data_IF_346849608046
#
_entry.id   IF_346849608046
#
_cell.length_a   1.000
_cell.length_b   1.000
_cell.length_c   1.000
_cell.angle_alpha   90.00
_cell.angle_beta   90.00
_cell.angle_gamma   90.00
#
_symmetry.space_group_name_H-M   'P 1'
#
loop_
_entity.id
_entity.type
_entity.pdbx_description
1 polymer ?
#
# COMPACT_ATOMS: atom_id res chain seq x y z
N UNK A 1 -22.22 14.17 5.83
CA UNK A 1 -21.85 13.31 4.61
C UNK A 1 -21.40 11.75 5.46
N UNK A 2 -20.75 10.65 4.44
CA UNK A 2 -20.86 9.65 5.14
C UNK A 2 -19.25 9.41 4.47
N UNK A 3 -18.30 8.89 5.95
CA UNK A 3 -17.49 8.32 5.72
C UNK A 3 -17.43 6.65 5.27
N UNK A 4 -16.51 6.44 4.28
CA UNK A 4 -16.45 5.00 3.81
C UNK A 4 -15.45 3.96 4.54
N UNK A 5 -15.67 3.29 5.57
CA UNK A 5 -14.09 2.42 5.27
C UNK A 5 -14.27 0.82 4.71
N UNK A 6 -15.30 0.63 4.47
CA UNK A 6 -15.17 -0.82 3.92
C UNK A 6 -16.49 -1.19 2.85
N UNK A 7 -16.82 -2.38 1.98
CA UNK A 7 -17.11 -2.84 1.78
C UNK A 7 -17.06 -4.29 2.41
N UNK A 8 -18.03 -4.94 2.75
CA UNK A 8 -18.33 -6.35 3.61
C UNK A 8 -18.84 -7.28 3.03
N UNK A 9 -18.58 -8.50 2.62
CA UNK A 9 -19.66 -9.56 2.82
C UNK A 9 -20.54 -9.90 3.99
N UNK A 10 -21.75 -10.45 3.68
CA UNK A 10 -22.30 -10.89 5.21
C UNK A 10 -22.56 -9.79 6.15
N UNK A 11 -23.33 -8.85 5.81
CA UNK A 11 -23.41 -7.12 6.17
C UNK A 11 -24.41 -8.11 7.50
N UNK A 12 -25.30 -8.86 8.01
CA UNK A 12 -26.39 -9.28 8.67
C UNK A 12 -25.35 -10.29 9.80
N UNK A 13 -24.07 -10.54 9.69
CA UNK A 13 -23.52 -11.43 10.87
C UNK A 13 -21.81 -10.29 11.62
N UNK A 14 -21.59 -9.04 10.77
CA UNK A 14 -20.57 -8.44 11.31
C UNK A 14 -21.09 -7.56 12.37
N UNK A 15 -20.60 -7.95 13.41
CA UNK A 15 -20.36 -7.41 14.97
C UNK A 15 -19.78 -6.15 14.24
N UNK A 16 -20.13 -4.37 14.20
CA UNK A 16 -19.99 -3.23 13.39
C UNK A 16 -18.99 -2.95 15.28
N UNK A 17 -17.93 -2.39 14.76
CA UNK A 17 -16.62 -1.57 15.34
C UNK A 17 -18.05 -0.20 15.96
N UNK A 18 -17.87 -0.63 17.46
CA UNK A 18 -19.20 0.40 18.14
C UNK A 18 -18.90 2.25 17.87
N UNK A 19 -17.57 2.63 17.86
CA UNK A 19 -16.91 3.76 17.32
C UNK A 19 -15.64 3.84 15.99
N UNK A 20 -16.26 4.67 15.41
CA UNK A 20 -15.21 5.12 14.15
C UNK A 20 -14.65 6.19 14.19
N UNK A 21 -14.48 6.92 13.31
CA UNK A 21 -13.80 8.49 12.88
C UNK A 21 -14.71 9.60 13.43
N UNK A 22 -13.75 10.45 14.33
CA UNK A 22 -14.05 11.41 15.28
C UNK A 22 -15.25 10.93 16.26
N UNK A 23 -15.19 9.60 16.89
CA UNK A 23 -16.19 9.14 17.93
C UNK A 23 -17.55 8.47 17.55
N UNK A 24 -17.48 8.76 15.88
CA UNK A 24 -18.90 8.54 15.29
C UNK A 24 -19.36 7.21 15.07
N UNK A 25 -20.68 6.93 15.70
CA UNK A 25 -21.21 5.54 15.38
C UNK A 25 -21.01 4.98 13.83
N UNK A 26 -20.50 3.46 13.98
CA UNK A 26 -20.56 2.84 12.66
C UNK A 26 -21.94 2.20 12.34
N UNK A 27 -22.40 2.17 10.97
CA UNK A 27 -23.62 1.33 10.85
C UNK A 27 -23.47 0.56 9.04
N UNK A 28 -24.06 0.17 8.93
CA UNK A 28 -24.33 -0.36 7.53
C UNK A 28 -25.28 -0.37 6.92
N UNK A 29 -24.63 0.34 5.56
CA UNK A 29 -25.59 0.07 4.80
C UNK A 29 -25.53 -1.00 3.71
N UNK A 30 -26.54 -1.84 4.01
CA UNK A 30 -26.67 -3.12 2.89
C UNK A 30 -27.36 -3.13 2.00
N UNK A 31 -27.16 -3.76 1.01
CA UNK A 31 -27.74 -3.99 -0.46
C UNK A 31 -27.21 -5.56 -0.91
N UNK A 32 -28.59 -6.44 -0.17
CA UNK A 32 -28.57 -7.87 -0.75
C UNK A 32 -27.54 -8.55 0.01
N UNK A 33 -26.15 -9.40 -0.59
CA UNK A 33 -25.39 -9.83 0.27
C UNK A 33 -24.13 -9.26 0.22
N UNK A 34 -24.09 -7.80 -0.14
CA UNK A 34 -23.15 -6.89 0.61
C UNK A 34 -23.41 -5.65 1.29
N UNK A 35 -22.20 -4.90 2.09
CA UNK A 35 -22.77 -3.75 2.83
C UNK A 35 -21.63 -3.37 3.08
N UNK A 36 -22.10 -1.81 2.88
CA UNK A 36 -21.33 -0.51 3.10
C UNK A 36 -20.59 -0.37 4.55
N UNK A 37 -19.73 -0.47 4.81
CA UNK A 37 -19.47 0.06 6.59
C UNK A 37 -19.33 1.79 6.51
N UNK A 38 -19.99 2.89 7.18
CA UNK A 38 -19.94 3.57 6.87
C UNK A 38 -20.39 4.57 8.71
N UNK A 39 -20.03 5.62 8.74
CA UNK A 39 -20.48 6.63 9.58
C UNK A 39 -20.63 8.11 9.35
N UNK A 40 -21.88 8.86 9.83
CA UNK A 40 -22.20 9.98 9.18
C UNK A 40 -20.98 11.13 10.34
N UNK A 41 -20.41 11.84 9.47
CA UNK A 41 -19.31 13.09 10.16
C UNK A 41 -19.31 14.11 9.16
N UNK A 42 -19.05 15.06 9.77
CA UNK A 42 -18.78 16.70 9.11
C UNK A 42 -17.54 16.53 8.68
N UNK A 43 -17.42 17.87 7.39
CA UNK A 43 -16.33 17.44 6.34
C UNK A 43 -14.93 17.76 7.83
N UNK A 44 -15.14 18.62 8.64
CA UNK A 44 -14.30 19.40 9.23
C UNK A 44 -13.55 18.67 10.08
N UNK A 45 -14.72 17.57 10.80
CA UNK A 45 -14.16 16.73 11.39
C UNK A 45 -12.91 15.65 10.79
N UNK A 46 -12.87 15.38 9.50
CA UNK A 46 -11.74 14.71 8.88
C UNK A 46 -10.57 15.41 8.53
N UNK A 47 -9.36 14.77 9.33
CA UNK A 47 -8.26 15.73 9.38
C UNK A 47 -6.97 14.09 9.04
N UNK A 48 -6.11 14.85 8.29
CA UNK A 48 -4.93 13.39 7.76
C UNK A 48 -4.24 13.05 8.92
N UNK A 49 -4.50 13.35 10.28
CA UNK A 49 -3.56 12.82 11.21
C UNK A 49 -3.34 11.66 11.53
N UNK A 50 -2.30 11.44 12.17
CA UNK A 50 -2.16 9.44 12.38
C UNK A 50 -3.08 9.12 13.28
N UNK A 51 -3.91 9.32 14.14
CA UNK A 51 -4.89 8.81 15.33
C UNK A 51 -5.93 8.60 14.25
N UNK A 52 -6.44 9.66 13.33
CA UNK A 52 -7.68 9.22 12.11
C UNK A 52 -7.16 8.09 11.39
N UNK A 53 -6.40 7.52 10.81
CA UNK A 53 -5.88 6.61 9.88
C UNK A 53 -5.75 5.50 10.78
N UNK A 54 -5.18 5.57 12.11
CA UNK A 54 -4.99 4.50 13.02
C UNK A 54 -6.81 3.81 13.06
N UNK A 55 -7.69 5.19 13.16
CA UNK A 55 -8.85 4.82 13.59
C UNK A 55 -9.75 4.09 12.79
N UNK A 56 -9.48 4.50 11.52
CA UNK A 56 -9.63 4.02 9.92
C UNK A 56 -9.54 2.55 10.18
N UNK A 57 -8.13 2.19 9.79
CA UNK A 57 -7.47 0.55 10.07
C UNK A 57 -7.88 -0.17 11.07
N UNK A 58 -8.03 0.18 12.49
CA UNK A 58 -9.15 -0.67 13.58
C UNK A 58 -10.27 -1.13 13.46
N UNK A 59 -11.33 -0.14 11.92
CA UNK A 59 -12.54 -0.75 11.78
C UNK A 59 -12.40 -1.66 10.97
N UNK A 60 -11.24 -1.06 9.73
CA UNK A 60 -10.99 -2.24 8.89
C UNK A 60 -10.28 -3.58 9.24
N UNK A 61 -9.71 -3.77 9.71
CA UNK A 61 -9.44 -4.79 10.79
C UNK A 61 -10.16 -5.58 11.21
N UNK A 62 -10.87 -4.92 12.18
CA UNK A 62 -12.03 -5.76 13.26
C UNK A 62 -13.28 -5.90 12.28
N UNK A 63 -13.14 -5.59 10.97
CA UNK A 63 -14.32 -6.22 10.01
C UNK A 63 -13.89 -7.23 8.94
N UNK A 64 -12.79 -7.67 9.07
CA UNK A 64 -11.64 -8.49 8.34
C UNK A 64 -10.94 -9.67 8.94
N UNK A 65 -11.48 -9.43 10.21
CA UNK A 65 -11.84 -11.01 11.07
C UNK A 65 -12.84 -11.72 10.78
N UNK A 66 -13.78 -10.97 10.72
CA UNK A 66 -15.40 -11.94 10.57
C UNK A 66 -15.22 -12.08 9.10
N UNK A 67 -14.86 -11.87 8.20
CA UNK A 67 -15.47 -11.66 6.66
C UNK A 67 -14.62 -11.29 5.60
N UNK A 68 -15.12 -11.49 4.53
CA UNK A 68 -14.78 -10.68 3.28
C UNK A 68 -14.85 -9.33 3.27
N UNK A 69 -13.55 -8.67 3.03
CA UNK A 69 -13.50 -6.87 3.38
C UNK A 69 -12.89 -6.30 2.12
N UNK A 70 -13.21 -5.12 1.52
CA UNK A 70 -12.97 -4.71 0.80
C UNK A 70 -12.45 -3.29 1.43
N UNK A 71 -11.14 -2.98 1.84
CA UNK A 71 -11.09 -1.33 2.74
C UNK A 71 -10.91 -0.31 1.09
N UNK A 72 -11.59 0.77 1.76
CA UNK A 72 -11.53 1.62 1.04
C UNK A 72 -10.20 2.86 0.92
N UNK A 73 -10.31 3.69 0.18
CA UNK A 73 -9.33 4.80 0.61
C UNK A 73 -9.70 5.39 1.98
N UNK A 74 -8.65 5.78 2.84
CA UNK A 74 -8.97 7.17 3.66
C UNK A 74 -9.40 8.11 3.29
N UNK A 75 -10.33 9.07 3.91
CA UNK A 75 -10.74 9.89 3.50
C UNK A 75 -12.31 9.96 2.55
N UNK A 76 -12.47 8.53 1.80
CA UNK A 76 -13.41 8.26 1.20
C UNK A 76 -14.74 9.01 1.85
N UNK A 77 -15.41 10.03 1.11
CA UNK A 77 -16.91 10.50 1.74
C UNK A 77 -17.78 10.39 0.70
N UNK A 78 -19.17 10.21 0.91
CA UNK A 78 -20.17 10.35 0.29
C UNK A 78 -21.82 11.03 0.44
N UNK A 79 -22.22 11.60 0.10
CA UNK A 79 -23.32 12.91 0.31
C UNK A 79 -24.36 12.28 1.15
N UNK A 80 -24.90 11.51 1.46
CA UNK A 80 -25.94 10.68 1.71
C UNK A 80 -25.94 9.15 1.39
N UNK A 81 -27.21 8.11 2.05
CA UNK A 81 -26.87 6.67 1.87
C UNK A 81 -27.44 6.56 0.58
N UNK A 82 -28.08 7.30 -0.28
CA UNK A 82 -28.25 7.14 -1.17
C UNK A 82 -27.19 6.75 -2.47
N UNK A 83 -26.43 7.74 -2.19
CA UNK A 83 -25.24 7.82 -3.02
C UNK A 83 -24.13 5.92 -2.57
N UNK A 84 -24.44 5.79 -1.03
CA UNK A 84 -23.53 4.96 -0.88
C UNK A 84 -24.20 3.66 -1.88
N UNK A 85 -25.84 3.31 -1.19
CA UNK A 85 -27.03 2.34 -2.67
C UNK A 85 -26.43 2.55 -3.89
N UNK A 86 -26.48 3.88 -4.10
CA UNK A 86 -26.11 3.79 -5.65
C UNK A 86 -24.39 3.05 -5.83
N UNK A 87 -23.34 3.29 -5.22
CA UNK A 87 -21.86 2.89 -5.64
C UNK A 87 -21.97 1.05 -5.13
N UNK A 88 -22.76 0.90 -4.47
CA UNK A 88 -23.12 -0.91 -3.92
C UNK A 88 -23.82 -1.60 -5.78
N UNK A 89 -24.95 -0.46 -5.74
CA UNK A 89 -25.33 -1.38 -7.07
C UNK A 89 -24.45 -1.03 -8.08
N UNK A 90 -24.19 -0.29 -8.52
CA UNK A 90 -23.41 0.06 -9.89
C UNK A 90 -21.75 -1.02 -10.05
N UNK A 91 -21.30 -0.78 -9.10
CA UNK A 91 -20.17 -1.82 -8.63
C UNK A 91 -20.47 -3.51 -8.15
N UNK A 92 -21.46 -3.81 -7.63
CA UNK A 92 -22.08 -5.03 -7.60
C UNK A 92 -21.12 -6.12 -8.24
N UNK A 93 -21.08 -6.44 -9.10
CA UNK A 93 -20.24 -7.34 -9.55
C UNK A 93 -18.78 -7.35 -9.21
N UNK A 94 -18.23 -6.42 -9.10
CA UNK A 94 -16.65 -5.75 -8.80
C UNK A 94 -16.67 -6.26 -7.62
N UNK A 95 -17.31 -5.72 -6.59
CA UNK A 95 -17.34 -6.11 -5.54
C UNK A 95 -17.73 -7.43 -5.10
N UNK A 96 -18.12 -7.90 -5.24
CA UNK A 96 -18.73 -9.53 -5.25
C UNK A 96 -17.38 -10.31 -5.13
N UNK A 97 -17.05 -10.11 -6.56
CA UNK A 97 -15.50 -10.58 -7.01
C UNK A 97 -14.47 -10.68 -6.15
N UNK A 98 -14.35 -8.94 -6.13
CA UNK A 98 -13.47 -8.50 -4.82
C UNK A 98 -13.41 -9.46 -3.54
N UNK A 99 -14.59 -9.43 -3.00
CA UNK A 99 -14.74 -9.85 -1.80
C UNK A 99 -14.77 -11.72 -2.23
N UNK A 100 -14.93 -12.07 -2.76
CA UNK A 100 -14.07 -13.30 -3.44
C UNK A 100 -13.34 -14.13 -3.02
N UNK A 101 -12.08 -13.04 -3.64
CA UNK A 101 -10.95 -13.22 -3.97
C UNK A 101 -10.31 -13.14 -2.55
N UNK A 102 -10.92 -12.39 -1.30
CA UNK A 102 -10.32 -12.07 -0.06
C UNK A 102 -10.83 -12.95 1.06
N UNK A 103 -11.91 -13.31 0.99
CA UNK A 103 -12.48 -14.22 1.79
C UNK A 103 -11.36 -15.38 2.36
N UNK A 104 -11.38 -14.88 3.79
CA UNK A 104 -10.51 -16.36 4.28
C UNK A 104 -8.85 -16.14 3.83
N UNK A 105 -8.25 -15.26 3.38
CA UNK A 105 -6.98 -14.70 2.79
C UNK A 105 -6.83 -13.81 3.76
N UNK A 106 -4.96 -13.70 3.75
CA UNK A 106 -4.71 -12.58 4.24
C UNK A 106 -3.92 -12.10 3.89
N UNK A 107 -3.42 -10.96 3.96
CA UNK A 107 -2.45 -9.82 3.31
C UNK A 107 -0.72 -9.64 4.04
N UNK A 108 -0.12 -9.91 2.81
CA UNK A 108 1.46 -9.90 3.75
C UNK A 108 2.55 -9.18 2.68
N UNK A 109 2.96 -8.31 3.50
CA UNK A 109 4.30 -7.08 2.82
C UNK A 109 5.33 -7.41 3.62
N UNK A 110 6.54 -8.16 2.68
CA UNK A 110 7.94 -7.74 2.89
C UNK A 110 8.59 -6.72 2.04
N UNK A 111 9.26 -6.28 3.13
CA UNK A 111 9.93 -4.83 2.27
C UNK A 111 11.69 -5.75 2.35
N UNK A 112 12.72 -5.84 1.80
CA UNK A 112 13.82 -6.18 2.21
C UNK A 112 14.73 -5.12 1.80
N UNK A 113 15.77 -4.58 2.58
CA UNK A 113 16.63 -3.54 2.36
C UNK A 113 18.10 -4.07 2.02
N UNK A 114 18.71 -3.27 1.14
CA UNK A 114 19.97 -4.12 0.66
C UNK A 114 20.80 -3.23 0.78
N UNK A 115 21.69 -3.48 1.86
CA UNK A 115 22.96 -2.47 2.16
C UNK A 115 24.18 -2.70 1.43
N UNK A 116 24.71 -2.25 0.31
CA UNK A 116 25.94 -2.42 -0.20
C UNK A 116 26.95 -2.30 0.58
N UNK A 117 27.90 -2.67 1.50
CA UNK A 117 28.97 -1.89 1.78
C UNK A 117 29.78 -0.59 1.30
N UNK A 118 30.21 -0.03 1.73
CA UNK A 118 31.00 1.04 0.91
C UNK A 118 31.87 0.48 -0.17
N UNK A 119 32.08 1.03 -1.24
CA UNK A 119 33.50 0.04 -1.92
C UNK A 119 34.50 0.82 -0.76
N UNK A 120 35.77 0.13 -0.50
CA UNK A 120 37.03 0.09 -0.48
C UNK A 120 37.24 1.78 -0.77
N UNK A 121 38.03 2.27 -0.02
CA UNK A 121 38.76 3.88 -0.37
C UNK A 121 39.35 3.31 -1.48
N UNK A 122 39.29 3.96 -2.57
CA UNK A 122 40.31 4.31 -3.64
C UNK A 122 41.75 4.44 -3.24
N UNK A 123 43.11 3.71 -3.43
CA UNK A 123 43.88 4.29 -3.17
C UNK A 123 44.56 6.19 -3.02
N UNK A 124 44.34 7.26 -2.72
CA UNK A 124 44.55 8.15 -2.92
C UNK A 124 45.71 8.84 -3.70
N UNK A 125 45.19 8.54 -4.99
CA UNK A 125 46.65 9.18 -5.94
C UNK A 125 47.45 10.34 -5.17
N UNK A 126 48.56 9.86 -5.32
CA UNK A 126 49.68 11.12 -4.88
C UNK A 126 49.25 12.62 -5.78
N UNK A 127 49.02 13.58 -4.92
CA UNK A 127 48.70 14.69 -5.59
C UNK A 127 49.40 15.12 -6.50
N UNK A 128 48.60 14.87 -7.51
CA UNK A 128 49.23 15.49 -9.06
C UNK A 128 49.13 16.75 -9.41
N UNK A 129 50.08 17.53 -9.67
CA UNK A 129 50.29 19.01 -10.12
C UNK A 129 49.27 19.08 -11.03
N UNK A 130 48.34 20.19 -10.89
CA UNK A 130 47.36 21.03 -11.62
C UNK A 130 47.24 20.62 -13.25
N UNK A 131 46.31 19.74 -13.42
CA UNK A 131 45.80 19.18 -14.46
C UNK A 131 44.46 19.99 -15.17
N UNK A 132 44.22 20.71 -15.97
CA UNK A 132 42.65 20.95 -15.96
C UNK A 132 41.98 20.12 -16.24
N UNK A 133 40.70 19.82 -15.28
CA UNK A 133 39.66 18.51 -15.19
C UNK A 133 39.38 18.41 -16.82
N UNK A 134 39.87 17.62 -17.52
CA UNK A 134 39.80 16.87 -18.72
C UNK A 134 38.43 16.63 -18.77
N UNK A 135 37.47 17.25 -20.03
CA UNK A 135 35.81 16.71 -20.20
C UNK A 135 36.10 15.17 -20.41
N UNK A 136 37.34 14.44 -20.95
CA UNK A 136 37.71 13.09 -21.23
C UNK A 136 37.59 12.24 -19.60
N UNK A 137 38.38 12.80 -18.63
CA UNK A 137 38.37 12.11 -17.29
C UNK A 137 37.31 12.09 -16.79
N UNK A 138 35.99 13.40 -16.59
CA UNK A 138 34.76 12.89 -16.51
C UNK A 138 33.83 12.43 -17.43
N UNK A 139 33.39 12.15 -18.54
CA UNK A 139 33.75 11.06 -18.83
C UNK A 139 33.55 10.25 -18.57
N UNK A 140 34.91 9.37 -18.62
CA UNK A 140 35.43 8.35 -17.67
C UNK A 140 34.90 8.01 -16.59
N UNK A 141 34.60 8.71 -15.47
CA UNK A 141 34.24 8.81 -13.95
C UNK A 141 32.93 8.68 -14.37
N UNK A 142 31.82 9.45 -15.18
CA UNK A 142 30.31 9.74 -15.44
C UNK A 142 30.01 7.97 -15.85
N UNK A 143 30.96 7.23 -17.19
CA UNK A 143 30.75 6.17 -17.60
C UNK A 143 30.61 4.95 -16.53
N UNK A 144 31.85 4.90 -15.47
CA UNK A 144 32.30 4.06 -14.60
C UNK A 144 30.79 4.17 -13.75
N UNK A 145 30.58 5.16 -13.11
CA UNK A 145 29.42 5.65 -12.10
C UNK A 145 28.23 4.67 -13.10
N UNK A 146 28.19 5.39 -13.95
CA UNK A 146 26.85 4.90 -14.47
C UNK A 146 26.76 3.02 -15.05
N UNK A 147 28.01 2.65 -15.26
CA UNK A 147 28.04 1.14 -15.03
C UNK A 147 27.79 0.27 -13.80
N UNK A 148 28.79 1.07 -12.91
CA UNK A 148 28.31 0.04 -11.55
C UNK A 148 26.53 0.17 -11.17
N UNK A 149 26.12 1.69 -11.44
CA UNK A 149 24.82 1.70 -10.97
C UNK A 149 23.74 0.66 -11.78
N UNK A 150 23.92 0.26 -12.74
CA UNK A 150 23.70 -0.76 -13.67
C UNK A 150 23.68 -2.13 -13.28
N UNK A 151 24.89 -2.40 -13.26
CA UNK A 151 25.16 -3.78 -12.34
C UNK A 151 24.78 -3.76 -10.62
N UNK A 152 24.32 -2.49 -10.09
CA UNK A 152 24.06 -2.83 -8.88
C UNK A 152 22.45 -3.13 -9.00
N UNK A 153 21.58 -2.23 -9.87
CA UNK A 153 19.95 -2.86 -10.22
C UNK A 153 20.13 -3.72 -10.80
N UNK A 154 21.16 -4.74 -11.55
CA UNK A 154 20.59 -5.86 -12.21
C UNK A 154 20.81 -6.68 -10.62
N UNK A 155 21.72 -6.61 -10.14
CA UNK A 155 21.83 -7.45 -8.53
C UNK A 155 20.80 -7.27 -7.69
N UNK A 156 19.96 -6.43 -7.60
CA UNK A 156 18.88 -5.92 -7.13
C UNK A 156 17.85 -6.65 -7.86
N UNK A 157 17.50 -6.35 -9.06
CA UNK A 157 16.14 -7.45 -9.57
C UNK A 157 16.65 -8.95 -9.29
N UNK A 158 17.82 -9.30 -9.54
CA UNK A 158 17.67 -10.59 -9.20
C UNK A 158 17.80 -11.56 -7.83
N UNK A 159 18.28 -10.84 -6.92
CA UNK A 159 18.02 -10.97 -5.80
C UNK A 159 16.52 -11.00 -5.40
N UNK A 160 15.79 -9.87 -5.85
CA UNK A 160 13.88 -10.05 -5.61
C UNK A 160 13.30 -10.70 -6.31
N UNK A 161 14.02 -11.33 -7.49
CA UNK A 161 13.26 -12.69 -8.47
C UNK A 161 13.50 -13.76 -7.61
N UNK A 162 14.66 -13.79 -6.98
CA UNK A 162 15.16 -15.00 -6.09
C UNK A 162 14.22 -14.94 -5.01
N UNK A 163 13.69 -14.20 -4.30
CA UNK A 163 13.28 -13.83 -2.97
C UNK A 163 11.56 -14.38 -3.51
N UNK A 164 11.52 -13.54 -4.72
CA UNK A 164 10.11 -13.40 -4.97
C UNK A 164 9.14 -15.29 -5.48
N UNK A 165 10.43 -15.82 -6.13
CA UNK A 165 10.05 -16.98 -6.47
C UNK A 165 10.37 -17.88 -5.59
N UNK A 166 10.47 -17.61 -4.18
CA UNK A 166 10.07 -18.87 -3.05
C UNK A 166 9.22 -18.22 -2.54
N UNK A 167 8.39 -17.22 -2.70
CA UNK A 167 7.81 -16.69 -1.90
C UNK A 167 6.74 -17.25 -2.64
N UNK A 168 5.95 -16.80 -3.40
CA UNK A 168 4.77 -16.41 -4.62
C UNK A 168 4.25 -18.07 -4.38
N UNK A 169 5.09 -19.02 -4.32
CA UNK A 169 4.62 -20.52 -4.04
C UNK A 169 3.80 -20.69 -2.86
N UNK A 170 3.29 -19.72 -2.36
CA UNK A 170 2.33 -19.99 -1.01
C UNK A 170 1.66 -18.91 -0.89
N UNK A 171 1.74 -18.41 -2.11
CA UNK A 171 0.46 -17.03 -2.25
C UNK A 171 -0.81 -17.65 -3.53
N UNK A 172 -1.70 -16.97 -3.26
CA UNK A 172 -2.74 -17.05 -4.21
C UNK A 172 -2.74 -16.07 -5.68
N UNK A 173 -2.57 -15.02 -4.80
CA UNK A 173 -1.88 -13.54 -5.49
C UNK A 173 -0.62 -12.88 -5.07
N UNK A 174 0.20 -12.51 -5.84
CA UNK A 174 1.49 -11.74 -5.60
C UNK A 174 1.88 -10.51 -6.18
N UNK A 175 2.11 -9.84 -5.90
CA UNK A 175 3.04 -8.27 -6.54
C UNK A 175 4.58 -8.20 -5.79
N UNK A 176 5.15 -7.90 -7.01
CA UNK A 176 6.70 -7.31 -6.31
C UNK A 176 6.62 -6.06 -7.40
N UNK A 177 7.47 -5.56 -6.59
CA UNK A 177 8.20 -3.93 -6.82
C UNK A 177 9.42 -4.02 -6.48
N UNK A 178 10.45 -3.29 -7.17
CA UNK A 178 12.12 -2.78 -7.05
C UNK A 178 11.55 -1.35 -6.46
N UNK A 179 12.05 -0.98 -5.41
CA UNK A 179 12.51 0.60 -5.58
C UNK A 179 13.57 0.97 -5.76
N UNK A 180 13.64 2.02 -5.83
CA UNK A 180 14.90 2.78 -5.62
C UNK A 180 15.40 3.01 -4.21
N UNK A 181 16.81 2.44 -3.76
CA UNK A 181 17.02 2.83 -2.10
C UNK A 181 16.61 4.59 -1.92
N UNK A 182 15.69 4.86 -1.11
CA UNK A 182 15.89 6.56 -0.54
C UNK A 182 17.39 6.48 -0.15
N UNK A 183 17.68 7.79 -0.72
CA UNK A 183 19.15 8.26 -0.45
C UNK A 183 19.25 9.24 0.51
#
# INVERSE_FOLDING_TARGET
MLYLYAIIDQPGLASLPGVGIADQPTFCCQDGAIGAIVSRIEPQQLTPDHAQIWCHEAVVEALSEIGGTLPVRFGTLLSDEAAVYALLRERREAFLAGLSQVRGRVELSLRALWFEPPPAPAPVPAPAADLPHSGRAYIERRLAQTRADALQRLRAEQIADDIYARLDRYAVASIRKVLPTER
#
